data_IF_112745060995
#
_entry.id   IF_112745060995
#
_cell.length_a   1.000
_cell.length_b   1.000
_cell.length_c   1.000
_cell.angle_alpha   90.00
_cell.angle_beta   90.00
_cell.angle_gamma   90.00
#
_symmetry.space_group_name_H-M   'P 1'
#
loop_
_entity.id
_entity.type
_entity.pdbx_description
1 polymer ?
#
# COMPACT_ATOMS: atom_id res chain seq x y z
N UNK A 1 27.68 -5.66 3.52
CA UNK A 1 26.48 -5.17 2.74
C UNK A 1 26.84 -3.46 3.11
N UNK A 2 26.63 -3.09 1.57
CA UNK A 2 26.64 -1.15 1.82
C UNK A 2 25.43 -0.59 2.55
N UNK A 3 25.59 0.34 3.21
CA UNK A 3 24.42 1.08 3.66
C UNK A 3 23.55 1.57 2.67
N UNK A 4 23.43 1.79 0.92
CA UNK A 4 23.15 1.62 -0.42
C UNK A 4 22.11 0.53 -0.45
N UNK A 5 22.99 -0.63 -0.16
CA UNK A 5 22.04 -1.81 -0.84
C UNK A 5 20.96 -2.39 0.67
N UNK A 6 21.40 -1.72 1.95
CA UNK A 6 20.05 -1.80 2.69
C UNK A 6 18.86 -1.11 2.69
N UNK A 7 19.08 0.36 2.41
CA UNK A 7 17.95 0.82 1.51
C UNK A 7 16.99 0.44 0.03
N UNK A 8 18.54 -0.32 -0.76
CA UNK A 8 17.38 -0.46 -1.82
C UNK A 8 16.69 -2.13 -1.53
N UNK A 9 17.62 -2.97 -0.43
CA UNK A 9 16.49 -4.15 0.04
C UNK A 9 15.12 -3.76 0.74
N UNK A 10 14.93 -2.34 1.70
CA UNK A 10 13.94 -2.18 2.10
C UNK A 10 13.20 -1.33 1.56
N UNK A 11 13.44 -0.63 0.31
CA UNK A 11 12.78 -0.20 -0.79
C UNK A 11 11.57 -1.24 -1.38
N UNK A 12 12.79 -1.77 -2.12
CA UNK A 12 11.81 -3.08 -2.73
C UNK A 12 11.01 -4.53 -1.83
N UNK A 13 11.18 -4.77 -0.54
CA UNK A 13 11.09 -5.04 0.53
C UNK A 13 8.86 -4.49 0.85
N UNK A 14 9.38 -3.17 0.89
CA UNK A 14 8.15 -2.38 0.68
C UNK A 14 7.20 -2.43 0.05
N UNK A 15 8.14 -2.03 -1.36
CA UNK A 15 6.92 -2.08 -2.75
C UNK A 15 6.17 -3.20 -2.70
N UNK A 16 6.80 -3.89 -3.11
CA UNK A 16 6.08 -5.86 -2.63
C UNK A 16 5.18 -5.76 -1.87
N UNK A 17 4.90 -5.05 -0.60
CA UNK A 17 3.83 -5.54 0.16
C UNK A 17 2.78 -4.41 -0.09
N UNK A 18 3.35 -3.41 -0.73
CA UNK A 18 2.52 -2.66 -1.25
C UNK A 18 1.42 -3.12 -2.38
N UNK A 19 2.19 -3.57 -3.55
CA UNK A 19 1.42 -4.41 -4.47
C UNK A 19 0.90 -5.53 -4.08
N UNK A 20 1.29 -6.19 -2.82
CA UNK A 20 0.62 -7.92 -2.75
C UNK A 20 -0.61 -7.23 -2.18
N UNK A 21 -0.77 -6.14 -1.23
CA UNK A 21 -1.74 -5.80 -0.42
C UNK A 21 -3.16 -5.21 -1.44
N UNK A 22 -2.72 -4.50 -2.82
CA UNK A 22 -3.43 -4.49 -3.91
C UNK A 22 -3.95 -5.37 -4.36
N UNK A 23 -3.28 -6.36 -4.48
CA UNK A 23 -3.51 -8.06 -5.26
C UNK A 23 -4.70 -8.86 -4.55
N UNK A 24 -4.47 -8.43 -3.23
CA UNK A 24 -5.37 -9.05 -2.01
C UNK A 24 -6.61 -8.44 -2.06
N UNK A 25 -6.32 -6.61 -2.12
CA UNK A 25 -8.05 -6.03 -2.13
C UNK A 25 -8.94 -6.64 -3.62
N UNK A 26 -8.16 -6.81 -4.54
CA UNK A 26 -8.93 -7.08 -5.85
C UNK A 26 -9.44 -8.14 -5.88
N UNK A 27 -8.97 -9.06 -5.23
CA UNK A 27 -9.65 -10.58 -5.00
C UNK A 27 -11.05 -10.80 -3.68
N UNK A 28 -11.32 -9.41 -3.21
CA UNK A 28 -12.38 -9.30 -2.42
C UNK A 28 -13.84 -9.21 -3.56
N UNK A 29 -14.80 -9.73 -3.04
CA UNK A 29 -16.18 -9.36 -3.96
C UNK A 29 -16.53 -8.08 -3.80
N UNK A 30 -15.96 -7.12 -3.13
CA UNK A 30 -16.24 -5.31 -3.26
C UNK A 30 -14.83 -4.51 -2.79
N UNK A 31 -13.78 -4.49 -4.21
CA UNK A 31 -12.89 -4.36 -3.97
C UNK A 31 -12.75 -2.10 -3.41
N UNK A 32 -13.78 -1.79 -3.54
CA UNK A 32 -14.10 -0.19 -3.93
C UNK A 32 -14.38 0.17 -2.68
N UNK A 33 -15.36 -0.49 -1.71
CA UNK A 33 -15.58 -0.34 -0.60
C UNK A 33 -14.59 0.00 0.45
N UNK A 34 -13.62 -1.08 0.34
CA UNK A 34 -12.26 -1.40 0.72
C UNK A 34 -11.20 -0.18 0.62
N UNK A 35 -11.32 0.17 -0.97
CA UNK A 35 -10.21 1.15 -0.92
C UNK A 35 -10.65 2.91 -0.43
N UNK A 36 -11.99 3.00 -0.84
CA UNK A 36 -12.69 3.96 -0.37
C UNK A 36 -12.67 4.13 1.16
N UNK A 37 -12.82 2.87 1.87
CA UNK A 37 -12.30 3.17 3.23
C UNK A 37 -11.71 4.33 4.28
N UNK A 38 -12.10 4.87 5.29
CA UNK A 38 -11.18 5.89 5.73
C UNK A 38 -11.57 5.48 7.58
N UNK A 39 -9.72 5.16 7.99
CA UNK A 39 -9.64 4.54 8.73
C UNK A 39 -10.41 5.84 10.26
N UNK A 40 -10.72 6.99 9.54
CA UNK A 40 -11.65 7.63 11.12
C UNK A 40 -11.33 9.34 10.33
N UNK A 41 -11.93 10.33 11.10
CA UNK A 41 -12.06 11.57 10.71
C UNK A 41 -10.97 12.00 10.48
N UNK A 42 -10.59 13.36 9.37
CA UNK A 42 -9.40 13.42 9.48
C UNK A 42 -8.74 12.89 8.29
N UNK A 43 -8.72 11.41 7.91
CA UNK A 43 -8.03 10.70 7.21
C UNK A 43 -8.54 10.18 6.05
N UNK A 44 -7.46 10.07 5.07
CA UNK A 44 -7.55 9.94 3.48
C UNK A 44 -8.11 8.79 3.54
N UNK A 45 -8.97 8.61 2.30
CA UNK A 45 -9.46 6.74 2.08
C UNK A 45 -8.04 6.20 1.88
N UNK A 46 -7.77 4.72 2.10
CA UNK A 46 -6.80 3.88 1.56
C UNK A 46 -6.21 3.87 -0.01
N UNK A 47 -7.29 3.85 -0.82
CA UNK A 47 -6.86 4.25 -2.40
C UNK A 47 -6.20 5.21 -1.99
N UNK A 48 -6.27 6.56 -1.42
CA UNK A 48 -5.38 7.69 -1.14
C UNK A 48 -3.99 7.09 -1.02
N UNK A 49 -3.87 6.82 0.30
CA UNK A 49 -2.43 6.61 0.91
C UNK A 49 -2.05 5.55 0.03
N UNK A 50 -2.25 4.53 -0.54
CA UNK A 50 -1.85 3.81 -1.38
C UNK A 50 -1.26 4.51 -2.68
N UNK A 51 -1.47 5.40 -3.21
CA UNK A 51 -1.41 6.43 -4.57
C UNK A 51 -0.54 7.17 -4.16
N UNK A 52 -0.75 7.51 -3.11
CA UNK A 52 0.40 8.95 -2.21
C UNK A 52 1.97 8.70 -2.39
N UNK A 53 2.03 6.74 -2.07
CA UNK A 53 3.05 6.39 -1.93
C UNK A 53 3.72 5.26 -3.43
N UNK A 54 2.76 5.35 -4.19
CA UNK A 54 3.12 5.01 -5.51
C UNK A 54 4.02 5.69 -6.51
#
# INVERSE_FOLDING_TARGET
MSVISVYLQAMEFNRTRTVATLDEIAKLSDPQSVLGFRPGPGRAPIAWQLMHIG
#
